data_IF_416892030551
#
_entry.id   IF_416892030551
#
_cell.length_a   1.000
_cell.length_b   1.000
_cell.length_c   1.000
_cell.angle_alpha   90.00
_cell.angle_beta   90.00
_cell.angle_gamma   90.00
#
_symmetry.space_group_name_H-M   'P 1'
#
loop_
_entity.id
_entity.type
_entity.pdbx_description
1 polymer ?
#
# COMPACT_ATOMS: atom_id res chain seq x y z
N UNK A 1 0.04 -6.48 -3.20
CA UNK A 1 0.55 -5.18 -2.93
C UNK A 1 -0.39 -3.74 -2.89
N UNK A 2 0.33 -2.42 -2.43
CA UNK A 2 -0.49 -1.33 -2.20
C UNK A 2 -1.59 -0.87 -3.29
N UNK A 3 -1.01 -0.81 -4.84
CA UNK A 3 -1.83 -0.12 -6.03
C UNK A 3 -2.56 -1.39 -5.86
N UNK A 4 -2.58 -2.46 -6.20
CA UNK A 4 -3.38 -3.55 -6.31
C UNK A 4 -4.60 -3.69 -5.33
N UNK A 5 -4.13 -2.93 -4.05
CA UNK A 5 -5.71 -3.04 -3.17
C UNK A 5 -6.41 -1.94 -3.49
N UNK A 6 -5.91 -0.55 -3.72
CA UNK A 6 -6.05 0.61 -4.22
C UNK A 6 -6.95 0.46 -5.26
N UNK A 7 -6.52 -0.69 -6.24
CA UNK A 7 -7.23 -0.87 -7.53
C UNK A 7 -8.39 -1.64 -7.14
N UNK A 8 -8.38 -2.73 -6.48
CA UNK A 8 -9.59 -3.12 -6.11
C UNK A 8 -10.62 -2.56 -4.89
N UNK A 9 -10.55 -1.72 -4.10
CA UNK A 9 -10.78 -0.73 -3.48
C UNK A 9 -11.74 -0.05 -4.37
N UNK A 10 -11.25 0.86 -5.48
CA UNK A 10 -11.93 1.13 -6.19
C UNK A 10 -12.80 0.84 -7.31
N UNK A 11 -12.55 -0.08 -7.99
CA UNK A 11 -13.25 -1.34 -8.46
C UNK A 11 -14.25 -1.58 -7.78
N UNK A 12 -14.53 -2.37 -6.63
CA UNK A 12 -15.38 -2.66 -5.07
C UNK A 12 -16.51 -1.28 -5.12
N UNK A 13 -16.02 -0.26 -5.00
CA UNK A 13 -17.09 0.91 -5.20
C UNK A 13 -17.77 1.39 -6.50
N UNK A 14 -16.91 0.80 -7.85
CA UNK A 14 -17.82 1.29 -8.96
C UNK A 14 -18.37 -0.43 -9.41
N UNK A 15 -18.86 -1.56 -8.17
CA UNK A 15 -19.60 -2.33 -8.30
C UNK A 15 -19.02 -3.66 -9.08
N UNK A 16 -18.43 -3.76 -8.97
CA UNK A 16 -17.66 -4.63 -9.53
C UNK A 16 -17.32 -5.93 -8.95
N UNK A 17 -17.56 -6.91 -8.71
CA UNK A 17 -16.78 -8.29 -8.19
C UNK A 17 -15.43 -8.28 -8.42
N UNK A 18 -14.92 -8.06 -6.85
CA UNK A 18 -13.42 -8.29 -6.87
C UNK A 18 -12.78 -9.50 -6.33
N UNK A 19 -12.42 -10.11 -6.79
CA UNK A 19 -11.15 -11.31 -5.96
C UNK A 19 -9.37 -11.04 -6.20
N UNK A 20 -8.98 -10.43 -4.88
CA UNK A 20 -7.66 -10.27 -5.12
C UNK A 20 -6.59 -11.75 -4.42
N UNK A 21 -5.94 -11.87 -5.75
CA UNK A 21 -4.99 -12.97 -5.47
C UNK A 21 -3.28 -12.45 -4.96
N UNK A 22 -2.93 -12.92 -3.66
CA UNK A 22 -1.77 -12.80 -3.02
C UNK A 22 -0.60 -14.05 -3.21
N UNK A 23 0.54 -13.97 -3.24
CA UNK A 23 1.09 -15.27 -3.66
C UNK A 23 1.46 -15.15 -1.90
N UNK A 24 1.83 -14.16 -1.15
CA UNK A 24 2.11 -14.66 0.65
C UNK A 24 0.78 -15.08 1.13
N UNK A 25 1.25 -16.10 2.27
CA UNK A 25 -0.07 -16.51 3.34
C UNK A 25 -1.01 -14.99 3.45
N UNK A 26 -0.62 -13.69 3.50
CA UNK A 26 -1.43 -12.57 4.55
C UNK A 26 -0.92 -11.34 3.51
N UNK A 27 -1.73 -10.81 3.76
CA UNK A 27 -1.30 -8.55 2.94
C UNK A 27 -0.30 -8.56 4.29
N UNK A 28 0.61 -7.40 3.13
CA UNK A 28 1.62 -6.93 3.74
C UNK A 28 2.94 -6.64 3.24
N UNK A 29 2.50 -7.60 2.17
CA UNK A 29 3.42 -7.86 1.08
C UNK A 29 5.01 -9.01 1.68
N UNK A 30 5.63 -9.03 0.88
CA UNK A 30 6.98 -10.38 1.28
C UNK A 30 7.35 -9.82 2.67
N UNK A 31 7.07 -10.96 3.45
CA UNK A 31 7.90 -11.04 4.70
C UNK A 31 9.45 -11.38 4.98
N UNK A 32 9.64 -10.88 3.40
CA UNK A 32 11.48 -11.09 3.65
C UNK A 32 11.61 -9.75 3.53
N UNK A 33 11.21 -8.89 3.18
CA UNK A 33 11.12 -7.30 3.02
C UNK A 33 10.27 -6.50 3.94
N UNK A 34 9.48 -6.97 4.56
CA UNK A 34 8.27 -6.24 5.28
C UNK A 34 8.19 -7.15 7.35
N UNK A 35 8.10 -6.30 7.95
CA UNK A 35 8.20 -4.89 8.03
C UNK A 35 9.05 -4.38 7.55
N UNK A 36 9.00 -2.97 7.48
CA UNK A 36 9.61 -1.97 6.93
C UNK A 36 9.27 -0.81 7.20
N UNK A 37 9.63 0.62 7.11
CA UNK A 37 9.32 1.96 7.34
C UNK A 37 9.86 2.13 5.88
N UNK A 38 9.05 2.54 4.96
CA UNK A 38 9.05 3.71 3.96
C UNK A 38 9.02 5.11 4.42
N UNK A 39 9.50 5.92 3.35
CA UNK A 39 9.60 7.72 3.78
C UNK A 39 9.24 7.96 2.28
N UNK A 40 8.21 9.00 2.12
CA UNK A 40 7.94 9.82 1.03
C UNK A 40 7.65 11.09 1.19
N UNK A 41 7.99 12.29 0.13
CA UNK A 41 6.91 13.59 0.29
C UNK A 41 5.96 13.02 -0.18
N UNK A 42 4.48 13.24 0.67
CA UNK A 42 3.21 13.53 0.29
C UNK A 42 2.41 14.41 0.38
N UNK A 43 1.27 15.22 -0.63
CA UNK A 43 0.34 16.06 -0.13
C UNK A 43 -0.77 15.17 -0.05
N UNK A 44 -1.42 14.94 1.01
CA UNK A 44 -2.54 14.22 1.64
C UNK A 44 -3.59 14.34 0.90
N UNK A 45 -4.33 15.92 0.70
CA UNK A 45 -5.31 15.80 -0.30
C UNK A 45 -5.37 15.44 -1.65
N UNK A 46 -4.68 15.96 -2.32
CA UNK A 46 -4.50 15.15 -3.58
C UNK A 46 -4.32 13.92 -3.65
N UNK A 47 -3.30 13.08 -2.65
CA UNK A 47 -3.62 11.96 -2.92
C UNK A 47 -4.88 11.18 -2.66
N UNK A 48 -5.71 11.47 -2.40
CA UNK A 48 -7.21 11.42 -1.96
C UNK A 48 -8.36 11.77 -2.77
N UNK A 49 -7.99 12.89 -3.54
CA UNK A 49 -8.19 13.21 -4.74
C UNK A 49 -7.97 12.17 -6.14
N UNK A 50 -6.85 11.59 -5.95
CA UNK A 50 -6.44 10.72 -7.06
C UNK A 50 -6.50 9.53 -7.31
N UNK A 51 -6.65 8.47 -5.34
CA UNK A 51 -6.84 7.43 -5.23
C UNK A 51 -8.24 7.31 -4.81
N UNK A 52 -8.85 8.07 -3.98
CA UNK A 52 -9.97 8.21 -3.33
C UNK A 52 -10.17 7.58 -2.11
N UNK A 53 -9.28 7.61 -1.44
CA UNK A 53 -8.82 6.94 -0.44
C UNK A 53 -7.64 7.68 0.97
N UNK A 54 -8.28 8.31 1.72
CA UNK A 54 -7.25 8.84 2.92
C UNK A 54 -6.85 7.52 3.72
N UNK A 55 -5.47 8.03 3.46
CA UNK A 55 -4.64 7.42 3.57
C UNK A 55 -3.87 8.03 5.00
N UNK A 56 -4.04 9.44 5.11
CA UNK A 56 -3.18 10.14 6.70
C UNK A 56 -3.29 9.39 7.50
N UNK A 57 -3.92 8.55 8.18
CA UNK A 57 -4.19 8.02 9.30
C UNK A 57 -3.18 7.21 9.52
N UNK A 58 -2.03 6.75 8.62
CA UNK A 58 -1.18 5.87 8.14
C UNK A 58 0.51 6.31 8.30
N UNK A 59 0.30 7.93 7.94
CA UNK A 59 1.85 8.50 8.38
C UNK A 59 1.63 9.46 9.32
N UNK A 60 3.04 9.20 9.53
CA UNK A 60 3.97 9.83 10.88
C UNK A 60 4.49 11.32 10.26
N UNK A 61 4.35 12.55 10.94
CA UNK A 61 5.53 13.48 9.91
C UNK A 61 7.09 13.33 10.26
N UNK A 62 7.80 13.74 9.36
CA UNK A 62 9.40 13.57 9.78
C UNK A 62 9.64 14.76 10.35
N UNK A 63 10.41 14.80 11.44
CA UNK A 63 10.04 16.06 11.92
C UNK A 63 11.64 16.70 12.02
N UNK A 64 12.43 15.64 11.50
CA UNK A 64 14.04 15.60 11.36
C UNK A 64 14.69 15.27 10.75
N UNK A 65 14.96 15.30 9.58
CA UNK A 65 15.27 14.63 8.15
C UNK A 65 16.94 15.13 8.67
N UNK A 66 18.40 13.86 8.30
CA UNK A 66 19.97 14.09 8.74
C UNK A 66 20.27 12.98 7.40
N UNK A 67 21.15 13.88 7.12
CA UNK A 67 21.87 13.97 5.79
C UNK A 67 23.54 14.10 6.22
N UNK A 68 23.61 12.31 5.41
CA UNK A 68 25.28 12.93 6.11
C UNK A 68 25.90 12.72 4.24
N UNK A 69 26.52 13.70 4.03
CA UNK A 69 27.06 14.84 3.23
C UNK A 69 28.68 14.58 2.86
N UNK A 70 29.10 13.90 2.69
CA UNK A 70 30.93 13.44 3.23
C UNK A 70 31.18 13.74 4.27
N UNK A 71 31.46 14.57 5.24
CA UNK A 71 32.27 15.04 6.21
C UNK A 71 31.42 16.32 6.98
N UNK A 72 30.35 16.39 6.26
CA UNK A 72 28.98 17.17 6.47
C UNK A 72 27.79 16.18 7.26
N UNK A 73 27.57 17.14 8.08
CA UNK A 73 25.95 16.39 8.57
C UNK A 73 25.16 17.99 8.47
N UNK A 74 23.64 17.60 7.67
CA UNK A 74 22.84 18.13 7.13
C UNK A 74 21.43 17.99 7.93
N UNK A 75 20.88 18.95 8.62
CA UNK A 75 19.34 18.71 9.67
C UNK A 75 18.85 19.67 8.59
N UNK A 76 17.55 18.93 8.30
CA UNK A 76 16.64 20.18 7.96
C UNK A 76 15.22 19.45 8.58
N UNK A 77 14.08 20.66 8.43
CA UNK A 77 12.88 19.62 8.63
C UNK A 77 12.09 20.07 7.20
N UNK A 78 11.57 18.64 6.55
CA UNK A 78 10.78 18.17 5.64
C UNK A 78 9.31 18.82 5.89
N UNK A 79 9.19 20.31 5.17
CA UNK A 79 7.27 19.98 5.74
C UNK A 79 6.52 18.98 4.89
N UNK A 80 7.07 18.58 3.80
CA UNK A 80 5.86 17.45 3.32
C UNK A 80 6.54 15.94 3.12
N UNK A 81 7.44 15.62 4.37
CA UNK A 81 8.09 14.05 3.91
C UNK A 81 7.38 13.22 5.18
N UNK A 82 6.72 12.59 5.32
CA UNK A 82 6.25 11.55 5.67
C UNK A 82 6.83 10.29 6.04
N UNK A 83 6.83 9.10 6.93
CA UNK A 83 6.94 8.26 7.19
C UNK A 83 6.10 7.30 7.23
N UNK A 84 6.11 6.20 6.71
CA UNK A 84 4.54 4.91 6.88
C UNK A 84 5.40 3.50 7.41
N UNK A 85 4.39 2.81 8.13
CA UNK A 85 5.11 1.10 8.47
C UNK A 85 4.59 0.52 7.43
N UNK A 86 4.94 -0.17 6.60
CA UNK A 86 4.65 -1.63 5.84
C UNK A 86 4.57 -2.72 6.02
N UNK A 87 3.88 -3.32 5.58
CA UNK A 87 3.75 -4.72 6.80
C UNK A 87 2.17 -5.31 6.69
N UNK A 88 2.56 -6.30 7.33
CA UNK A 88 0.92 -7.15 7.97
C UNK A 88 0.59 -6.54 9.62
N UNK A 89 1.54 -5.34 9.91
CA UNK A 89 0.88 -4.71 11.15
C UNK A 89 -0.45 -3.82 11.60
N UNK A 90 -1.00 -3.94 12.19
CA UNK A 90 -2.15 -2.97 11.82
C UNK A 90 -1.86 -1.53 12.11
N UNK A 91 -1.22 -1.16 12.26
CA UNK A 91 -0.81 0.55 12.02
C UNK A 91 0.04 0.80 10.54
N UNK A 92 0.07 -0.21 9.98
CA UNK A 92 0.65 -0.20 8.24
C UNK A 92 -0.46 0.55 7.52
N UNK A 93 0.43 0.76 6.37
CA UNK A 93 -0.30 1.28 5.41
C UNK A 93 -0.87 0.03 4.65
N UNK A 94 -0.26 -0.94 4.45
CA UNK A 94 -0.92 -1.93 3.67
C UNK A 94 -2.25 -2.95 4.59
N UNK A 95 -1.93 -2.55 6.00
CA UNK A 95 -2.85 -3.80 6.37
C UNK A 95 -4.50 -2.85 7.00
N UNK A 96 -4.07 -1.30 6.70
CA UNK A 96 -5.03 -0.38 6.74
C UNK A 96 -5.73 -0.31 5.35
N UNK A 97 -4.79 -0.55 4.34
CA UNK A 97 -5.89 -0.75 2.97
C UNK A 97 -6.28 -2.31 2.71
N UNK A 98 -5.87 -3.26 3.10
CA UNK A 98 -6.31 -4.61 3.20
C UNK A 98 -8.00 -4.14 3.89
N UNK A 99 -7.79 -3.58 5.09
CA UNK A 99 -8.80 -3.61 6.31
C UNK A 99 -10.28 -2.54 5.40
N UNK A 100 -9.69 -2.12 4.24
CA UNK A 100 -11.04 -1.19 3.87
C UNK A 100 -10.94 -1.99 2.99
N UNK A 101 -10.19 -2.89 2.32
CA UNK A 101 -10.97 -3.41 0.97
C UNK A 101 -11.72 -4.73 1.86
N UNK A 102 -11.99 -5.37 2.82
CA UNK A 102 -12.45 -6.55 3.32
C UNK A 102 -13.80 -5.79 3.73
N UNK A 103 -14.01 -4.43 3.98
CA UNK A 103 -15.05 -3.57 4.49
C UNK A 103 -16.10 -3.35 3.26
N UNK A 104 -15.31 -3.07 1.95
CA UNK A 104 -16.00 -3.04 0.59
C UNK A 104 -16.42 -4.58 -0.29
N UNK A 105 -15.92 -5.84 0.57
CA UNK A 105 -16.78 -7.17 0.13
C UNK A 105 -15.44 -7.79 -0.66
N UNK A 106 -14.03 -7.00 -0.91
CA UNK A 106 -13.49 -7.89 -1.23
C UNK A 106 -12.84 -9.20 -1.42
N UNK A 107 -12.64 -10.21 -1.96
CA UNK A 107 -12.27 -11.61 -1.74
C UNK A 107 -10.96 -11.39 -2.21
N UNK A 108 -10.64 -12.48 -0.92
CA UNK A 108 -8.74 -12.34 -1.09
C UNK A 108 -8.54 -14.14 -1.09
N UNK A 109 -7.79 -14.07 -2.34
CA UNK A 109 -7.08 -15.42 -1.99
C UNK A 109 -5.88 -15.16 -1.77
N UNK A 110 -5.12 -16.47 -0.86
CA UNK A 110 -3.74 -16.21 -0.32
C UNK A 110 -3.03 -17.67 -0.93
N UNK A 111 -1.72 -17.53 -0.56
CA UNK A 111 -0.63 -18.44 -1.39
C UNK A 111 -1.21 -18.97 -2.49
N UNK A 112 -1.58 -18.04 -3.51
CA UNK A 112 -1.77 -17.76 -5.27
C UNK A 112 -0.56 -17.31 -6.06
N UNK A 113 -0.04 -18.32 -6.49
CA UNK A 113 0.99 -17.33 -7.63
C UNK A 113 0.47 -18.03 -9.43
N UNK A 114 0.32 -16.73 -9.84
CA UNK A 114 -0.27 -17.12 -10.69
C UNK A 114 1.23 -17.28 -12.40
N UNK A 115 1.83 -18.43 -12.75
CA UNK A 115 2.88 -18.70 -13.54
C UNK A 115 2.22 -18.45 -15.13
N UNK A 116 1.22 -18.80 -15.37
CA UNK A 116 0.61 -18.26 -16.29
C UNK A 116 -0.93 -18.75 -16.60
N UNK A 117 -1.87 -17.22 -17.80
CA UNK A 117 -2.86 -17.41 -16.81
C UNK A 117 -3.41 -17.77 -18.68
N UNK A 118 -3.89 -18.59 -19.06
CA UNK A 118 -4.48 -18.61 -20.16
C UNK A 118 -6.19 -18.30 -20.35
N UNK A 119 -5.98 -17.81 -21.25
CA UNK A 119 -7.38 -16.74 -21.45
C UNK A 119 -8.67 -17.28 -21.27
N UNK A 120 -9.08 -16.93 -20.30
CA UNK A 120 -10.37 -17.12 -19.80
C UNK A 120 -11.21 -15.90 -19.09
N UNK A 121 -12.30 -15.43 -19.09
CA UNK A 121 -13.03 -14.25 -19.17
C UNK A 121 -13.16 -13.82 -18.19
N UNK A 122 -11.96 -13.57 -16.95
CA UNK A 122 -12.29 -12.83 -16.00
C UNK A 122 -11.29 -12.00 -15.69
N UNK A 123 -11.26 -10.30 -15.37
CA UNK A 123 -10.72 -9.73 -15.45
C UNK A 123 -9.42 -9.53 -14.14
N UNK A 124 -8.53 -10.42 -14.13
CA UNK A 124 -7.63 -10.89 -13.02
C UNK A 124 -6.66 -9.67 -12.81
N UNK A 125 -6.13 -9.14 -12.10
CA UNK A 125 -5.33 -8.18 -12.04
C UNK A 125 -4.21 -8.09 -10.87
N UNK A 126 -3.13 -8.75 -11.72
CA UNK A 126 -1.71 -9.23 -11.21
C UNK A 126 -0.99 -7.61 -10.61
N UNK A 127 -0.83 -7.53 -9.52
CA UNK A 127 0.26 -6.48 -9.25
C UNK A 127 1.96 -6.81 -8.65
N UNK A 128 2.58 -7.45 -8.94
CA UNK A 128 4.22 -7.03 -8.69
C UNK A 128 4.56 -6.57 -7.24
#
# INVERSE_FOLDING_TARGET
GLSGLTAAINLAREGYDVTVYEKEERAGGSGKINPSVHMTPLHFEKMKEYIGIDVKPCFSKLNIFTAYIYSKIVHFNPEYLYVTERGPQKTSLDYYLYTIARKEGINFEFSISFLFISHSYNLCLMFY
#
